data_IF_106507788224
#
_entry.id   IF_106507788224
#
_cell.length_a   1.000
_cell.length_b   1.000
_cell.length_c   1.000
_cell.angle_alpha   90.00
_cell.angle_beta   90.00
_cell.angle_gamma   90.00
#
_symmetry.space_group_name_H-M   'P 1'
#
loop_
_entity.id
_entity.type
_entity.pdbx_description
1 polymer ?
#
# COMPACT_ATOMS: atom_id res chain seq x y z
N UNK A 1 38.02 -2.86 31.13
CA UNK A 1 36.51 -2.90 31.23
C UNK A 1 35.64 -2.27 30.19
N UNK A 2 35.99 -1.44 29.17
CA UNK A 2 34.94 -0.92 28.12
C UNK A 2 34.36 -2.08 27.06
N UNK A 3 35.69 -3.03 26.74
CA UNK A 3 34.58 -3.92 25.89
C UNK A 3 33.79 -4.98 26.40
N UNK A 4 33.28 -5.09 27.48
CA UNK A 4 32.16 -6.06 28.11
C UNK A 4 31.04 -5.12 28.24
N UNK A 5 31.04 -3.67 28.23
CA UNK A 5 29.86 -2.61 28.23
C UNK A 5 29.53 -2.35 26.58
N UNK A 6 30.26 -2.58 25.42
CA UNK A 6 29.79 -2.36 24.33
C UNK A 6 29.29 -3.96 24.00
N UNK A 7 29.23 -4.86 24.10
CA UNK A 7 28.82 -5.82 24.17
C UNK A 7 27.60 -6.12 24.33
N UNK A 8 27.23 -5.41 25.77
CA UNK A 8 25.87 -5.20 26.50
C UNK A 8 25.62 -4.87 25.59
N UNK A 9 25.51 -3.25 25.40
CA UNK A 9 24.43 -2.59 24.39
C UNK A 9 24.30 -2.75 23.15
N UNK A 10 25.25 -3.32 22.06
CA UNK A 10 24.99 -3.97 21.14
C UNK A 10 23.94 -5.43 21.09
N UNK A 11 24.14 -6.10 22.06
CA UNK A 11 23.11 -7.08 22.36
C UNK A 11 21.95 -6.69 22.73
N UNK A 12 21.69 -5.65 23.51
CA UNK A 12 20.42 -4.95 23.70
C UNK A 12 19.65 -4.77 22.57
N UNK A 13 20.38 -3.62 21.38
CA UNK A 13 19.91 -3.03 20.76
C UNK A 13 19.32 -4.22 19.73
N UNK A 14 20.12 -4.98 19.30
CA UNK A 14 19.76 -6.19 18.52
C UNK A 14 18.65 -7.13 19.05
N UNK A 15 18.32 -7.20 20.63
CA UNK A 15 17.26 -7.73 21.40
C UNK A 15 15.72 -7.01 20.78
N UNK A 16 16.29 -5.71 20.91
CA UNK A 16 14.94 -4.93 20.46
C UNK A 16 14.39 -4.91 19.05
N UNK A 17 15.47 -5.20 18.21
CA UNK A 17 15.13 -5.06 17.05
C UNK A 17 14.46 -6.71 16.47
N UNK A 18 14.80 -7.92 17.57
CA UNK A 18 14.03 -9.03 17.61
C UNK A 18 12.75 -8.97 18.07
N UNK A 19 12.72 -8.37 19.09
CA UNK A 19 10.84 -7.98 19.63
C UNK A 19 10.05 -7.01 18.65
N UNK A 20 10.49 -6.42 17.89
CA UNK A 20 10.12 -5.35 16.84
C UNK A 20 9.33 -6.09 16.02
N UNK A 21 10.39 -6.77 15.40
CA UNK A 21 10.00 -8.05 14.43
C UNK A 21 8.72 -8.83 14.65
N UNK A 22 9.08 -9.77 16.05
CA UNK A 22 7.67 -10.00 16.88
C UNK A 22 6.69 -9.44 16.66
N UNK A 23 6.80 -8.36 17.28
CA UNK A 23 5.30 -7.06 17.04
C UNK A 23 5.00 -6.83 16.04
N UNK A 24 5.34 -6.58 14.92
CA UNK A 24 4.96 -6.19 13.59
C UNK A 24 4.44 -7.55 12.91
N UNK A 25 5.19 -9.05 13.46
CA UNK A 25 4.56 -10.06 13.12
C UNK A 25 2.99 -10.89 13.61
N UNK A 26 2.69 -10.32 14.84
CA UNK A 26 1.48 -10.62 15.42
C UNK A 26 0.58 -9.00 15.10
N UNK A 27 1.21 -8.35 14.82
CA UNK A 27 0.25 -6.73 14.59
C UNK A 27 -0.58 -7.67 13.03
N UNK A 28 0.72 -8.24 12.31
CA UNK A 28 0.15 -8.91 10.66
C UNK A 28 -0.75 -10.01 11.00
N UNK A 29 -0.37 -10.86 11.81
CA UNK A 29 -1.79 -11.67 11.83
C UNK A 29 -3.07 -11.33 12.48
N UNK A 30 -3.44 -10.42 13.50
CA UNK A 30 -3.90 -9.64 14.03
C UNK A 30 -5.38 -8.98 12.68
N UNK A 31 -4.30 -8.19 11.93
CA UNK A 31 -4.39 -7.45 10.76
C UNK A 31 -5.15 -8.02 9.57
N UNK A 32 -4.49 -9.21 9.57
CA UNK A 32 -5.52 -10.52 8.59
C UNK A 32 -6.34 -11.14 9.21
N UNK A 33 -6.40 -11.30 10.45
CA UNK A 33 -7.94 -12.22 10.69
C UNK A 33 -8.86 -11.14 10.91
N UNK A 34 -8.56 -9.87 10.96
CA UNK A 34 -9.91 -9.03 11.06
C UNK A 34 -10.04 -8.15 9.63
N UNK A 35 -8.57 -8.15 8.66
CA UNK A 35 -9.24 -7.66 7.21
C UNK A 35 -9.90 -9.21 5.98
N UNK A 36 -9.77 -10.28 7.00
CA UNK A 36 -10.43 -11.50 6.37
C UNK A 36 -12.03 -11.57 6.72
N UNK A 37 -12.24 -11.09 8.22
CA UNK A 37 -13.70 -11.15 8.82
C UNK A 37 -14.39 -9.85 7.44
N UNK A 38 -13.68 -8.86 7.21
CA UNK A 38 -14.08 -7.43 6.62
C UNK A 38 -14.08 -7.87 5.12
N UNK A 39 -13.93 -8.95 4.58
CA UNK A 39 -13.58 -9.23 2.89
C UNK A 39 -14.60 -9.13 2.04
N UNK A 40 -15.62 -8.76 2.22
CA UNK A 40 -16.85 -8.97 1.14
C UNK A 40 -16.98 -7.32 1.60
N UNK A 41 -16.61 -6.62 2.83
CA UNK A 41 -16.67 -5.08 2.20
C UNK A 41 -15.83 -4.65 1.79
N UNK A 42 -14.44 -4.74 2.02
CA UNK A 42 -13.39 -4.65 0.99
C UNK A 42 -13.44 -4.80 -0.13
N UNK A 43 -14.02 -5.93 -0.62
CA UNK A 43 -14.43 -6.04 -2.03
C UNK A 43 -15.53 -5.34 -2.41
N UNK A 44 -16.56 -4.97 -2.16
CA UNK A 44 -17.66 -3.82 -2.11
C UNK A 44 -16.88 -2.82 -2.52
N UNK A 45 -16.03 -2.05 -1.22
CA UNK A 45 -15.26 -0.80 -1.83
C UNK A 45 -14.30 -0.68 -2.88
N UNK A 46 -13.73 -1.58 -3.21
CA UNK A 46 -12.86 -1.80 -4.33
C UNK A 46 -13.83 -1.34 -5.99
N UNK A 47 -15.41 -1.85 -5.62
CA UNK A 47 -15.96 -2.30 -6.95
C UNK A 47 -16.92 -1.35 -7.07
N UNK A 48 -16.97 -0.35 -6.10
CA UNK A 48 -17.99 0.56 -5.98
C UNK A 48 -17.93 1.88 -6.47
N UNK A 49 -17.11 2.38 -6.58
CA UNK A 49 -16.57 3.30 -7.66
C UNK A 49 -17.04 2.97 -9.37
N UNK A 50 -17.07 1.67 -9.76
CA UNK A 50 -17.40 0.52 -10.85
C UNK A 50 -18.82 1.16 -10.89
N UNK A 51 -19.70 0.46 -10.00
CA UNK A 51 -20.81 0.09 -10.07
C UNK A 51 -21.57 1.63 -10.11
N UNK A 52 -21.51 2.33 -9.10
CA UNK A 52 -21.79 4.30 -9.42
C UNK A 52 -21.89 4.53 -10.94
N UNK A 53 -21.16 4.00 -11.57
CA UNK A 53 -20.52 4.39 -13.01
C UNK A 53 -21.46 3.62 -14.00
N UNK A 54 -22.62 2.50 -13.39
CA UNK A 54 -22.80 1.96 -14.45
C UNK A 54 -21.96 0.75 -15.76
N UNK A 55 -20.39 0.82 -15.23
CA UNK A 55 -19.41 -0.02 -16.08
C UNK A 55 -19.31 -1.04 -15.62
N UNK A 56 -19.68 -1.89 -14.58
CA UNK A 56 -19.79 -3.55 -13.83
C UNK A 56 -21.50 -3.42 -13.45
N UNK A 57 -21.54 -5.09 -13.99
CA UNK A 57 -22.76 -4.88 -13.34
C UNK A 57 -22.81 -6.57 -12.78
N UNK A 58 -21.90 -7.54 -13.00
CA UNK A 58 -21.72 -8.72 -12.17
C UNK A 58 -20.05 -9.29 -12.81
N UNK A 59 -19.81 -10.07 -11.55
CA UNK A 59 -18.74 -10.80 -12.08
C UNK A 59 -18.67 -12.39 -12.65
N UNK A 60 -17.37 -12.78 -13.12
CA UNK A 60 -18.03 -14.61 -13.54
C UNK A 60 -16.94 -15.36 -12.65
N UNK A 61 -17.21 -16.22 -12.40
CA UNK A 61 -16.67 -16.85 -11.46
C UNK A 61 -16.57 -18.42 -11.94
N UNK A 62 -15.54 -19.04 -12.44
CA UNK A 62 -15.10 -20.18 -12.95
C UNK A 62 -14.94 -21.16 -11.87
N UNK A 63 -14.59 -21.30 -11.08
CA UNK A 63 -13.98 -22.05 -9.86
C UNK A 63 -14.76 -21.91 -8.31
N UNK A 64 -15.38 -23.04 -7.91
CA UNK A 64 -15.75 -22.68 -6.61
C UNK A 64 -14.86 -21.99 -5.48
N UNK A 65 -13.13 -22.39 -5.49
CA UNK A 65 -12.30 -21.88 -4.98
C UNK A 65 -11.41 -20.42 -5.10
N UNK A 66 -12.27 -19.75 -6.43
CA UNK A 66 -11.84 -18.64 -6.97
C UNK A 66 -12.05 -17.78 -5.92
N UNK A 67 -13.61 -17.58 -5.10
CA UNK A 67 -14.74 -16.45 -4.21
C UNK A 67 -13.10 -16.72 -3.21
N UNK A 68 -12.81 -17.85 -2.30
CA UNK A 68 -12.40 -18.17 -1.46
C UNK A 68 -11.21 -17.38 -1.42
N UNK A 69 -10.47 -17.94 -2.49
CA UNK A 69 -8.82 -17.43 -2.77
C UNK A 69 -8.37 -16.21 -3.05
N UNK A 70 -9.75 -15.24 -3.40
CA UNK A 70 -9.60 -13.90 -3.77
C UNK A 70 -10.33 -12.94 -2.27
N UNK A 71 -10.89 -13.68 -1.45
CA UNK A 71 -11.01 -12.87 0.04
C UNK A 71 -9.60 -13.14 0.45
N UNK A 72 -8.97 -14.01 0.25
CA UNK A 72 -7.76 -14.49 0.89
C UNK A 72 -6.84 -13.10 0.64
N UNK A 73 -6.81 -13.08 -0.71
CA UNK A 73 -5.47 -12.27 -1.24
C UNK A 73 -5.97 -11.36 -1.30
N UNK A 74 -7.07 -10.74 -1.01
CA UNK A 74 -7.14 -9.34 -0.76
C UNK A 74 -6.91 -8.77 0.39
N UNK A 75 -7.61 -9.89 1.53
CA UNK A 75 -7.39 -9.40 2.89
C UNK A 75 -5.67 -9.59 3.38
N UNK A 76 -5.40 -10.48 2.59
CA UNK A 76 -3.64 -10.53 2.89
C UNK A 76 -3.16 -8.93 2.14
N UNK A 77 -3.48 -8.90 1.31
CA UNK A 77 -2.56 -7.57 0.19
C UNK A 77 -2.97 -6.17 1.33
N UNK A 78 -4.50 -6.05 1.88
CA UNK A 78 -4.49 -4.81 2.93
C UNK A 78 -3.95 -5.16 4.22
N UNK A 79 -3.95 -6.03 4.83
CA UNK A 79 -3.18 -5.86 5.88
C UNK A 79 -1.78 -5.92 6.01
N UNK A 80 -1.11 -6.75 5.05
CA UNK A 80 0.33 -6.24 4.45
C UNK A 80 0.45 -4.49 4.06
N UNK A 81 -0.77 -3.83 3.48
CA UNK A 81 -0.67 -2.07 3.48
C UNK A 81 -0.54 -1.49 4.81
N UNK A 82 -1.14 -1.90 5.78
CA UNK A 82 -1.77 -1.29 6.80
C UNK A 82 -0.28 -1.49 7.95
N UNK A 83 0.28 -2.95 7.87
CA UNK A 83 1.26 -3.13 8.89
C UNK A 83 2.59 -2.97 7.72
N UNK A 84 2.63 -2.58 6.93
CA UNK A 84 3.69 -1.46 6.15
C UNK A 84 4.01 -0.06 6.76
N UNK A 85 2.92 0.46 6.88
CA UNK A 85 2.51 1.91 7.81
C UNK A 85 2.84 1.73 9.29
N UNK A 86 2.74 0.53 10.04
CA UNK A 86 2.91 0.70 11.06
C UNK A 86 4.64 0.34 11.25
N UNK A 87 5.21 -0.58 10.34
CA UNK A 87 6.64 -1.19 10.80
C UNK A 87 7.32 0.27 9.85
N UNK A 88 7.15 1.17 9.63
CA UNK A 88 7.73 3.02 8.85
C UNK A 88 7.88 2.99 10.74
N UNK A 89 6.73 2.93 11.68
CA UNK A 89 6.65 4.00 12.85
C UNK A 89 7.95 3.14 13.38
N UNK A 90 7.81 1.81 13.47
CA UNK A 90 8.48 0.85 14.39
C UNK A 90 10.13 0.85 14.17
N UNK A 91 10.28 1.21 12.99
CA UNK A 91 11.60 1.64 12.45
C UNK A 91 11.92 3.18 12.87
N UNK A 92 11.61 3.67 13.14
CA UNK A 92 11.53 5.04 13.56
C UNK A 92 11.66 5.21 15.15
N UNK A 93 11.08 4.44 16.15
CA UNK A 93 11.16 4.56 17.39
C UNK A 93 12.74 4.30 17.97
N UNK A 94 12.85 2.72 16.99
CA UNK A 94 14.56 2.27 16.88
C UNK A 94 15.63 3.03 16.48
N UNK A 95 15.46 4.03 15.12
CA UNK A 95 16.43 4.71 15.31
C UNK A 95 16.15 6.12 16.26
N UNK A 96 14.90 6.19 16.68
CA UNK A 96 14.82 7.94 17.26
C UNK A 96 15.65 7.76 18.78
N UNK A 97 16.61 6.60 19.31
CA UNK A 97 17.43 6.78 20.57
C UNK A 97 18.74 7.05 19.74
N UNK A 98 18.91 6.96 18.65
CA UNK A 98 20.42 7.61 18.14
C UNK A 98 20.19 9.02 17.52
N UNK A 99 19.02 9.38 17.06
CA UNK A 99 19.28 11.06 16.31
C UNK A 99 18.74 11.73 17.51
N UNK A 100 19.42 13.07 16.55
CA UNK A 100 19.76 14.58 17.67
C UNK A 100 18.08 14.59 17.81
N UNK A 101 17.78 15.74 18.28
CA UNK A 101 16.42 16.47 18.49
C UNK A 101 15.88 16.97 17.72
N UNK A 102 16.55 17.45 16.68
CA UNK A 102 15.95 18.23 15.48
C UNK A 102 16.25 17.64 14.62
N UNK A 103 16.87 15.93 14.28
CA UNK A 103 16.68 15.13 13.39
C UNK A 103 15.06 14.46 13.35
N UNK A 104 14.67 13.93 14.65
CA UNK A 104 13.38 13.32 15.30
C UNK A 104 12.29 14.45 14.77
N UNK A 105 12.37 15.98 14.43
CA UNK A 105 11.41 16.24 14.11
C UNK A 105 11.29 16.70 12.89
N UNK A 106 12.32 16.62 12.03
CA UNK A 106 12.33 16.24 10.91
C UNK A 106 11.92 15.04 10.20
N UNK A 107 11.85 13.91 10.58
CA UNK A 107 11.54 12.57 10.94
C UNK A 107 9.85 12.61 11.10
N UNK A 108 9.54 12.94 11.88
CA UNK A 108 7.92 13.52 12.36
C UNK A 108 7.19 14.02 11.35
N UNK A 109 8.07 14.98 10.52
CA UNK A 109 7.17 15.95 9.84
C UNK A 109 7.17 15.20 8.53
N UNK A 110 8.56 14.15 8.45
CA UNK A 110 8.37 13.45 6.76
C UNK A 110 7.22 12.34 7.17
N UNK A 111 6.77 11.69 8.43
CA UNK A 111 6.30 10.76 8.10
C UNK A 111 4.50 10.94 7.96
N UNK A 112 4.24 12.58 8.42
CA UNK A 112 3.20 12.91 8.81
C UNK A 112 2.95 13.49 7.67
N UNK A 113 3.61 14.17 6.44
CA UNK A 113 3.52 14.06 5.00
C UNK A 113 2.84 12.78 4.36
N UNK A 114 4.08 11.88 4.69
CA UNK A 114 4.08 10.76 3.97
C UNK A 114 2.17 9.98 4.50
N UNK A 115 1.77 10.09 5.23
CA UNK A 115 0.54 9.68 5.66
C UNK A 115 -0.42 10.49 4.83
N UNK A 116 -0.55 11.49 4.61
CA UNK A 116 -1.12 12.23 3.80
C UNK A 116 -0.87 12.35 2.26
N UNK A 117 0.64 11.62 1.47
CA UNK A 117 0.04 11.21 0.65
C UNK A 117 0.21 9.95 0.33
N UNK A 118 -0.02 9.08 1.07
CA UNK A 118 -0.31 7.85 1.03
C UNK A 118 -2.19 7.66 0.86
N UNK A 119 -2.76 8.35 1.70
CA UNK A 119 -4.58 8.87 1.31
C UNK A 119 -4.33 9.28 -0.05
N UNK A 120 -3.76 10.52 -0.43
CA UNK A 120 -3.85 10.79 -1.70
C UNK A 120 -3.48 9.68 -3.00
N UNK A 121 -2.55 9.32 -2.96
CA UNK A 121 -2.39 8.23 -3.97
C UNK A 121 -3.87 6.85 -3.72
N UNK A 122 -4.20 7.00 -3.03
CA UNK A 122 -5.28 5.41 -2.73
C UNK A 122 -6.51 5.98 -3.51
N UNK A 123 -6.84 7.30 -3.03
CA UNK A 123 -8.01 8.03 -3.04
C UNK A 123 -7.85 8.17 -4.83
N UNK A 124 -6.38 8.69 -5.40
CA UNK A 124 -5.76 8.76 -6.96
C UNK A 124 -6.57 7.72 -7.61
N UNK A 125 -5.92 6.60 -7.30
CA UNK A 125 -5.80 4.94 -7.93
C UNK A 125 -7.33 4.51 -8.25
N UNK A 126 -8.16 4.84 -6.58
CA UNK A 126 -9.54 4.22 -7.09
C UNK A 126 -10.38 5.35 -7.90
N UNK A 127 -10.36 6.69 -7.73
CA UNK A 127 -11.28 7.54 -8.54
C UNK A 127 -10.92 7.47 -9.83
N UNK A 128 -9.27 7.70 -10.05
CA UNK A 128 -9.50 8.19 -11.70
C UNK A 128 -8.73 6.82 -12.20
N UNK A 129 -7.73 5.85 -11.68
CA UNK A 129 -6.91 5.19 -12.71
C UNK A 129 -7.52 3.93 -12.64
N UNK A 130 -8.23 3.46 -11.96
CA UNK A 130 -9.64 1.87 -11.89
C UNK A 130 -10.13 2.59 -12.92
N UNK A 131 -11.30 3.45 -12.98
CA UNK A 131 -12.50 3.91 -13.48
C UNK A 131 -11.90 3.91 -14.99
N UNK A 132 -10.72 4.67 -15.58
CA UNK A 132 -10.34 5.34 -17.31
C UNK A 132 -9.56 3.52 -17.45
N UNK A 133 -9.05 2.83 -16.45
CA UNK A 133 -8.60 1.34 -17.20
C UNK A 133 -9.92 0.80 -17.61
N UNK A 134 -11.02 0.30 -16.47
CA UNK A 134 -12.17 0.30 -17.11
C UNK A 134 -13.14 0.72 -18.44
N UNK A 135 -12.74 2.07 -18.27
CA UNK A 135 -13.25 2.73 -19.69
C UNK A 135 -12.82 2.34 -21.50
N UNK A 136 -11.25 1.80 -20.93
CA UNK A 136 -10.09 1.70 -21.94
C UNK A 136 -10.71 0.18 -22.51
N UNK A 137 -11.07 -0.78 -21.41
CA UNK A 137 -11.44 -2.22 -21.66
C UNK A 137 -12.70 -2.06 -22.20
N UNK A 138 -13.75 -1.53 -21.70
CA UNK A 138 -15.62 -1.82 -22.49
C UNK A 138 -14.71 -1.40 -24.01
N UNK A 139 -14.10 0.04 -24.27
CA UNK A 139 -14.29 0.57 -25.65
C UNK A 139 -13.48 -0.47 -26.44
N UNK A 140 -12.88 -1.60 -25.98
CA UNK A 140 -11.91 -2.57 -26.34
C UNK A 140 -13.24 -3.61 -27.46
N UNK A 141 -14.36 -3.47 -26.70
CA UNK A 141 -15.55 -4.46 -27.58
C UNK A 141 -15.08 -4.02 -28.73
N UNK A 142 -14.80 -5.31 -29.21
CA UNK A 142 -14.66 -5.45 -31.45
C UNK A 142 -16.21 -5.71 -31.27
N UNK A 143 -16.95 -4.44 -31.87
CA UNK A 143 -18.25 -4.72 -31.98
C UNK A 143 -18.11 -5.06 -34.07
N UNK A 144 -16.78 -4.90 -34.35
CA UNK A 144 -16.71 -4.82 -35.97
C UNK A 144 -16.09 -5.85 -36.21
N UNK A 145 -16.65 -7.49 -36.68
CA UNK A 145 -16.56 -7.91 -38.30
C UNK A 145 -17.90 -8.87 -37.89
N UNK A 146 -17.97 -9.33 -39.33
CA UNK A 146 -19.15 -10.34 -39.55
C UNK A 146 -18.82 -11.71 -39.40
N UNK A 147 -17.85 -12.39 -38.39
CA UNK A 147 -17.59 -13.83 -37.98
C UNK A 147 -17.54 -14.00 -36.05
N UNK A 148 -17.42 -13.03 -35.48
CA UNK A 148 -17.23 -13.39 -33.81
C UNK A 148 -17.57 -11.99 -33.33
N UNK A 149 -18.50 -12.44 -32.62
CA UNK A 149 -18.83 -11.45 -31.45
C UNK A 149 -17.93 -11.64 -30.32
N UNK A 150 -17.34 -10.52 -29.67
CA UNK A 150 -16.62 -10.65 -28.20
C UNK A 150 -17.19 -10.01 -26.89
N UNK A 151 -17.21 -10.96 -26.43
CA UNK A 151 -18.11 -10.17 -25.13
C UNK A 151 -17.40 -9.96 -24.00
N UNK A 152 -17.10 -8.80 -23.34
CA UNK A 152 -16.02 -8.44 -22.39
C UNK A 152 -16.90 -9.36 -21.11
N UNK A 153 -16.75 -10.27 -20.72
CA UNK A 153 -17.00 -10.78 -19.76
C UNK A 153 -16.30 -10.95 -18.27
N UNK A 154 -15.56 -10.12 -17.32
CA UNK A 154 -14.47 -10.47 -16.30
C UNK A 154 -14.75 -11.22 -15.40
N UNK A 155 -13.89 -11.87 -15.14
CA UNK A 155 -13.50 -12.84 -14.34
C UNK A 155 -13.30 -12.35 -13.20
N UNK A 156 -13.61 -12.59 -11.75
CA UNK A 156 -13.04 -12.05 -10.79
C UNK A 156 -12.07 -12.03 -10.11
N UNK A 157 -11.69 -12.70 -9.80
CA UNK A 157 -9.88 -13.63 -9.82
C UNK A 157 -8.95 -12.33 -10.54
N UNK A 158 -8.79 -13.00 -11.72
CA UNK A 158 -8.36 -11.84 -12.99
C UNK A 158 -8.61 -10.19 -12.37
N UNK A 159 -9.36 -9.93 -12.18
CA UNK A 159 -9.98 -8.69 -11.99
C UNK A 159 -9.27 -8.41 -10.49
N UNK A 160 -9.09 -8.75 -9.62
CA UNK A 160 -8.49 -8.59 -8.41
C UNK A 160 -7.31 -8.62 -8.18
N UNK A 161 -6.54 -9.31 -8.87
CA UNK A 161 -5.05 -9.38 -9.42
C UNK A 161 -4.79 -8.75 -10.50
N UNK A 162 -5.44 -8.08 -11.15
CA UNK A 162 -5.27 -6.94 -11.84
C UNK A 162 -4.89 -5.44 -10.96
N UNK A 163 -6.21 -5.40 -10.27
CA UNK A 163 -6.52 -4.36 -9.65
C UNK A 163 -5.38 -4.56 -8.40
N UNK A 164 -4.85 -5.55 -7.79
CA UNK A 164 -3.85 -5.20 -6.19
C UNK A 164 -2.99 -5.39 -7.21
N UNK A 165 -2.33 -5.86 -8.13
CA UNK A 165 -0.83 -5.26 -8.97
C UNK A 165 -0.62 -4.31 -8.92
N UNK A 166 -1.51 -3.54 -9.99
CA UNK A 166 -2.11 -2.27 -10.06
C UNK A 166 -1.72 -1.28 -9.17
N UNK A 167 -2.05 -1.16 -8.17
CA UNK A 167 -2.28 -0.55 -6.82
C UNK A 167 -1.21 -0.95 -6.51
N UNK A 168 -0.28 -2.18 -5.79
CA UNK A 168 1.01 -2.39 -5.76
C UNK A 168 2.49 -1.54 -6.47
N UNK A 169 2.06 -1.64 -7.78
CA UNK A 169 3.11 -0.82 -8.69
C UNK A 169 2.66 0.48 -8.92
N UNK A 170 1.82 0.86 -8.69
CA UNK A 170 1.79 2.78 -8.56
C UNK A 170 1.76 2.94 -7.29
N UNK A 171 1.16 2.21 -6.25
CA UNK A 171 1.99 2.93 -4.46
C UNK A 171 3.71 2.67 -4.51
N UNK A 172 4.02 1.54 -5.21
CA UNK A 172 5.54 2.00 -5.55
C UNK A 172 6.13 3.13 -6.02
N UNK A 173 5.70 2.91 -7.14
CA UNK A 173 6.60 4.36 -7.88
C UNK A 173 6.01 5.40 -6.99
N UNK A 174 4.65 5.80 -6.73
CA UNK A 174 4.56 7.36 -6.04
C UNK A 174 5.45 7.36 -4.55
N UNK A 175 5.54 5.93 -3.94
CA UNK A 175 6.31 6.34 -2.67
C UNK A 175 7.72 6.93 -3.05
N UNK A 176 8.36 6.01 -4.40
CA UNK A 176 9.62 6.30 -4.37
C UNK A 176 10.07 8.07 -5.02
N UNK A 177 8.82 8.20 -5.54
CA UNK A 177 8.77 9.91 -6.12
C UNK A 177 8.51 10.63 -4.80
N UNK A 178 7.63 10.30 -3.72
CA UNK A 178 7.97 11.19 -2.56
C UNK A 178 9.14 11.14 -1.85
N UNK A 179 9.72 10.04 -1.90
CA UNK A 179 11.17 10.71 -1.13
C UNK A 179 11.76 11.22 -1.88
N UNK A 180 12.22 11.19 -3.35
CA UNK A 180 12.86 11.92 -3.75
C UNK A 180 12.79 13.40 -3.89
N UNK A 181 10.81 13.99 -3.58
CA UNK A 181 10.31 14.97 -3.84
C UNK A 181 10.61 15.76 -2.45
N UNK A 182 10.76 14.75 -1.34
CA UNK A 182 11.13 14.92 0.31
C UNK A 182 12.50 15.69 0.31
N UNK A 183 13.53 14.64 -0.69
CA UNK A 183 14.82 15.38 -0.47
C UNK A 183 15.49 16.38 -1.01
N UNK A 184 14.68 17.01 -2.47
CA UNK A 184 14.67 17.91 -3.18
C UNK A 184 13.66 19.03 -2.14
N UNK A 185 12.91 18.66 -1.41
CA UNK A 185 12.57 19.70 -0.38
C UNK A 185 14.07 20.49 0.79
N UNK A 186 14.57 19.21 1.04
CA UNK A 186 15.46 19.32 2.30
C UNK A 186 16.42 19.83 1.81
N UNK A 187 16.85 19.78 0.44
CA UNK A 187 18.15 20.88 -0.52
C UNK A 187 17.20 22.21 -0.46
N UNK A 188 16.48 22.09 -1.01
CA UNK A 188 16.06 23.53 -1.44
C UNK A 188 16.01 24.29 0.21
N UNK A 189 15.59 23.83 0.92
CA UNK A 189 15.69 24.36 2.41
C UNK A 189 17.13 24.74 2.87
N UNK A 190 17.65 23.84 2.88
CA UNK A 190 19.38 23.93 3.38
C UNK A 190 20.16 24.95 2.31
N UNK A 191 19.73 25.12 0.85
CA UNK A 191 20.39 26.07 0.30
C UNK A 191 19.96 27.70 0.66
N UNK A 192 18.49 27.94 1.22
CA UNK A 192 18.06 29.17 1.69
C UNK A 192 18.69 29.68 2.73
N UNK A 193 19.81 28.31 3.58
CA UNK A 193 20.29 28.99 5.01
C UNK A 193 21.70 29.36 4.29
N UNK A 194 22.04 28.96 3.67
CA UNK A 194 23.39 29.37 2.98
C UNK A 194 23.57 30.57 2.27
N UNK A 195 22.51 31.12 2.12
CA UNK A 195 22.10 32.59 1.03
C UNK A 195 22.42 33.58 1.92
N UNK A 196 21.79 33.00 2.92
CA UNK A 196 21.72 34.65 4.29
C UNK A 196 22.98 34.65 4.76
#
# INVERSE_FOLDING_TARGET
MTKNKIKTYLHLHLLELKYNFFIILFAFFYLFCISYYFSDQLIYLLVNNLLTKNMLKYFIFTNITEIFITNIFISLCTALFITIQLKILLIWFFLAKGLYKFENFIFIKFYFLFIIFNYLIINLIFTLIIPNIWNFFLNLNFVNSYILTIYFEPKINTYFNFILSSFISLFIILFVFFILFFYYLMIFLKLQYLLI
#
